data_IF_329994368890
#
_entry.id   IF_329994368890
#
_cell.length_a   1.000
_cell.length_b   1.000
_cell.length_c   1.000
_cell.angle_alpha   90.00
_cell.angle_beta   90.00
_cell.angle_gamma   90.00
#
_symmetry.space_group_name_H-M   'P 1'
#
loop_
_entity.id
_entity.type
_entity.pdbx_description
1 polymer ?
#
# COMPACT_ATOMS: atom_id res chain seq x y z
N UNK A 1 -4.78 -36.66 -10.31
CA UNK A 1 -4.99 -35.52 -10.54
C UNK A 1 -3.45 -34.75 -11.08
N UNK A 2 -3.48 -34.30 -12.75
CA UNK A 2 -2.28 -33.69 -13.19
C UNK A 2 -1.94 -32.54 -12.17
N UNK A 3 -0.27 -32.51 -12.43
CA UNK A 3 0.23 -31.46 -11.38
C UNK A 3 0.24 -30.32 -12.13
N UNK A 4 -0.35 -29.25 -11.19
CA UNK A 4 0.02 -27.57 -11.44
C UNK A 4 1.17 -27.27 -11.80
N UNK A 5 1.12 -26.66 -13.09
CA UNK A 5 2.65 -26.14 -14.23
C UNK A 5 2.63 -24.85 -13.63
N UNK A 6 4.05 -24.71 -12.75
CA UNK A 6 4.16 -23.62 -12.51
C UNK A 6 4.59 -22.39 -12.46
N UNK A 7 4.69 -22.43 -13.84
CA UNK A 7 5.40 -21.81 -14.67
C UNK A 7 5.21 -20.30 -14.73
N UNK A 8 4.30 -19.60 -14.06
CA UNK A 8 4.08 -18.02 -14.14
C UNK A 8 3.67 -17.48 -12.48
N UNK A 9 4.54 -18.03 -11.22
CA UNK A 9 4.02 -17.61 -10.38
C UNK A 9 5.43 -17.03 -9.39
N UNK A 10 6.33 -16.97 -9.46
CA UNK A 10 7.98 -16.75 -9.10
C UNK A 10 7.45 -15.56 -9.40
N UNK A 11 6.77 -15.18 -8.03
CA UNK A 11 6.64 -13.68 -7.11
C UNK A 11 8.65 -13.23 -6.94
N UNK A 12 9.71 -12.73 -8.18
CA UNK A 12 10.59 -12.30 -7.63
C UNK A 12 9.97 -11.23 -6.99
N UNK A 13 10.60 -11.36 -5.43
CA UNK A 13 10.78 -10.76 -4.54
C UNK A 13 11.82 -10.68 -4.38
N UNK A 14 13.49 -10.94 -5.05
CA UNK A 14 14.50 -10.89 -4.75
C UNK A 14 15.00 -9.94 -4.48
N UNK A 15 14.61 -8.44 -4.10
CA UNK A 15 15.21 -7.55 -3.23
C UNK A 15 15.57 -7.27 -2.03
N UNK A 16 16.82 -6.60 -1.95
CA UNK A 16 17.18 -6.89 -0.38
C UNK A 16 15.79 -6.14 0.71
N UNK A 17 15.57 -7.42 1.38
CA UNK A 17 14.17 -6.59 2.59
C UNK A 17 14.98 -6.13 3.43
N UNK A 18 14.67 -5.17 3.80
CA UNK A 18 15.20 -4.76 5.20
C UNK A 18 15.33 -5.17 6.77
N UNK A 19 14.26 -5.68 6.75
CA UNK A 19 13.44 -6.72 7.75
C UNK A 19 14.35 -6.95 8.79
N UNK A 20 14.74 -6.48 10.05
CA UNK A 20 15.58 -7.15 10.75
C UNK A 20 15.50 -8.48 11.57
N UNK A 21 14.17 -8.76 11.39
CA UNK A 21 13.45 -10.01 12.09
C UNK A 21 13.12 -9.77 13.14
N UNK A 22 13.04 -8.74 14.14
CA UNK A 22 12.44 -8.17 14.77
C UNK A 22 10.74 -7.63 15.00
N UNK A 23 9.88 -8.19 15.66
CA UNK A 23 8.39 -7.90 15.85
C UNK A 23 8.31 -7.84 17.46
N UNK A 24 7.84 -6.25 17.35
CA UNK A 24 7.86 -5.91 19.05
C UNK A 24 6.34 -5.72 19.70
N UNK A 25 6.08 -6.14 20.54
CA UNK A 25 4.78 -6.47 21.02
C UNK A 25 4.71 -4.87 21.89
N UNK A 26 3.66 -4.16 21.44
CA UNK A 26 3.31 -3.12 21.94
C UNK A 26 1.86 -3.07 22.90
N UNK A 27 1.39 -2.87 24.37
CA UNK A 27 0.42 -2.31 24.92
C UNK A 27 0.01 -1.21 24.42
N UNK A 28 -1.34 -0.96 24.22
CA UNK A 28 -1.94 0.55 23.62
C UNK A 28 -1.00 1.21 23.10
N UNK A 29 -0.68 1.06 22.16
CA UNK A 29 0.38 1.91 21.37
C UNK A 29 -0.14 3.14 20.59
N UNK A 30 -1.30 3.10 20.19
CA UNK A 30 -2.32 4.15 19.53
C UNK A 30 -2.23 3.87 18.17
N UNK A 31 -1.59 2.69 17.62
CA UNK A 31 -1.29 2.53 16.08
C UNK A 31 -1.51 0.50 16.08
N UNK A 32 -2.10 0.43 14.99
CA UNK A 32 -2.16 -1.15 14.71
C UNK A 32 -0.96 -1.88 14.82
N UNK A 33 -0.09 -1.08 13.82
CA UNK A 33 1.42 -1.72 13.49
C UNK A 33 1.91 -0.65 13.02
N UNK A 34 2.99 -0.66 12.78
CA UNK A 34 4.12 0.66 12.40
C UNK A 34 5.82 -0.40 12.14
N UNK A 35 6.21 -0.35 11.10
CA UNK A 35 7.23 -0.44 10.64
C UNK A 35 8.25 0.72 11.01
N UNK A 36 8.91 0.56 11.90
CA UNK A 36 10.33 1.47 12.76
C UNK A 36 11.28 1.68 11.73
N UNK A 37 12.11 2.68 11.09
CA UNK A 37 13.22 2.89 10.79
C UNK A 37 14.65 2.20 11.10
N UNK A 38 14.79 1.98 12.15
CA UNK A 38 15.67 0.60 12.14
C UNK A 38 15.08 -0.68 11.51
N UNK A 39 13.83 -0.94 11.10
CA UNK A 39 13.19 -1.93 10.07
C UNK A 39 12.92 -3.07 10.94
N UNK A 40 12.59 -2.43 12.54
CA UNK A 40 11.78 -3.65 13.18
C UNK A 40 10.02 -3.58 12.75
N UNK A 41 9.42 -4.47 13.55
CA UNK A 41 8.06 -3.82 13.22
C UNK A 41 7.46 -4.14 14.56
N UNK A 42 6.59 -2.82 14.84
CA UNK A 42 5.95 -2.74 16.09
C UNK A 42 4.43 -2.97 16.12
N UNK A 43 3.75 -4.09 16.46
CA UNK A 43 2.11 -4.46 16.47
C UNK A 43 1.65 -4.18 18.20
N UNK A 44 0.31 -3.90 18.10
CA UNK A 44 -0.71 -3.93 19.26
C UNK A 44 -0.83 -5.40 19.31
N UNK A 45 -0.31 -5.19 20.76
CA UNK A 45 -0.23 -6.37 21.31
C UNK A 45 -1.39 -7.21 21.48
N UNK A 46 -2.91 -6.68 21.56
CA UNK A 46 -4.10 -6.84 21.45
C UNK A 46 -4.55 -7.22 19.95
N UNK A 47 -3.78 -6.91 19.04
CA UNK A 47 -3.84 -7.84 17.48
C UNK A 47 -3.16 -9.09 17.53
N UNK A 48 -1.78 -9.45 18.61
CA UNK A 48 -1.31 -10.13 18.15
C UNK A 48 -1.60 -11.65 18.08
N UNK A 49 -3.37 -11.85 18.65
CA UNK A 49 -3.59 -13.12 18.94
C UNK A 49 -5.07 -12.93 17.86
N UNK A 50 -5.34 -11.81 16.66
CA UNK A 50 -6.30 -11.82 15.69
C UNK A 50 -5.41 -11.86 14.76
N UNK A 51 -6.65 -12.81 14.01
CA UNK A 51 -6.63 -12.76 12.40
C UNK A 51 -5.69 -11.83 11.72
N UNK A 52 -6.59 -10.47 11.83
CA UNK A 52 -6.46 -9.20 11.52
C UNK A 52 -5.02 -8.81 11.95
N UNK A 53 -4.24 -9.53 12.44
CA UNK A 53 -2.32 -9.18 12.70
C UNK A 53 -1.86 -9.46 11.67
N UNK A 54 -2.07 -10.40 10.73
CA UNK A 54 -1.71 -10.76 9.15
C UNK A 54 -1.85 -9.66 8.03
N UNK A 55 -3.32 -8.70 8.06
CA UNK A 55 -2.55 -7.43 7.19
C UNK A 55 -2.05 -6.62 7.47
N UNK A 56 -1.85 -6.27 8.71
CA UNK A 56 -1.13 -5.76 9.12
C UNK A 56 0.57 -5.78 9.21
N UNK A 57 0.73 -7.05 9.58
CA UNK A 57 2.06 -7.75 9.78
C UNK A 57 2.59 -7.30 8.05
N UNK A 58 1.68 -7.77 7.06
CA UNK A 58 1.88 -8.20 5.84
C UNK A 58 2.19 -6.58 4.73
N UNK A 59 1.15 -5.45 5.54
CA UNK A 59 1.97 -4.23 4.95
C UNK A 59 2.88 -3.77 5.96
N UNK A 60 3.28 -3.60 7.27
CA UNK A 60 4.36 -3.06 7.63
C UNK A 60 6.22 -4.16 7.19
N UNK A 61 5.54 -5.09 6.42
CA UNK A 61 6.71 -5.67 5.97
C UNK A 61 6.82 -5.47 4.67
N UNK A 62 5.75 -5.09 3.93
CA UNK A 62 6.22 -4.47 2.25
C UNK A 62 6.54 -3.18 2.44
N UNK A 63 6.21 -2.58 3.39
CA UNK A 63 7.17 -1.01 3.63
C UNK A 63 8.78 -1.10 3.58
N UNK A 64 9.09 -2.40 4.58
CA UNK A 64 10.82 -3.29 4.17
C UNK A 64 11.01 -3.21 3.03
N UNK A 65 9.96 -3.56 2.03
CA UNK A 65 10.66 -4.39 0.67
C UNK A 65 10.37 -2.71 -0.35
N UNK A 66 10.11 -1.83 0.05
CA UNK A 66 9.91 -0.29 -0.37
C UNK A 66 11.42 0.26 -0.89
N UNK A 67 11.40 -0.11 -2.31
CA UNK A 67 12.90 0.87 -2.48
C UNK A 67 12.96 2.21 -2.26
N UNK A 68 14.16 2.88 -1.67
CA UNK A 68 14.53 4.45 -0.99
C UNK A 68 13.84 4.91 0.58
N UNK A 69 13.37 3.14 1.20
CA UNK A 69 12.28 3.82 2.57
C UNK A 69 12.99 4.38 3.43
N UNK A 70 13.05 5.56 3.71
CA UNK A 70 13.78 6.61 4.64
C UNK A 70 12.92 7.50 5.01
N UNK A 71 13.04 8.23 6.49
CA UNK A 71 11.79 8.78 7.14
C UNK A 71 11.23 9.78 5.95
N UNK A 72 12.38 11.09 5.72
CA UNK A 72 11.99 12.31 5.05
C UNK A 72 10.89 12.18 4.04
N UNK A 73 11.55 11.08 3.26
CA UNK A 73 11.11 10.69 1.78
C UNK A 73 9.30 10.24 2.35
N UNK A 74 9.77 9.13 3.54
CA UNK A 74 8.18 8.29 3.44
C UNK A 74 6.97 9.67 4.02
N UNK A 75 7.75 10.57 5.09
CA UNK A 75 6.89 11.55 5.42
C UNK A 75 6.06 12.84 4.42
N UNK A 76 7.28 13.20 3.64
CA UNK A 76 6.84 14.21 2.80
C UNK A 76 5.78 13.43 1.57
N UNK A 77 5.99 11.87 1.18
CA UNK A 77 5.22 11.10 0.31
C UNK A 77 4.13 10.05 1.15
N UNK A 78 3.74 10.32 2.01
CA UNK A 78 3.28 9.32 2.49
C UNK A 78 2.26 8.99 1.77
N UNK A 79 1.03 9.45 1.09
CA UNK A 79 -0.13 9.00 0.36
C UNK A 79 -0.09 8.14 -0.83
N UNK A 80 1.52 8.46 -1.54
CA UNK A 80 2.22 7.31 -2.24
C UNK A 80 2.50 6.19 -1.76
N UNK A 81 3.06 6.35 -0.60
CA UNK A 81 4.16 4.48 0.11
C UNK A 81 2.46 4.08 0.63
N UNK A 82 1.71 4.57 1.41
CA UNK A 82 0.88 4.11 2.45
C UNK A 82 -0.67 3.40 0.97
N UNK A 83 -0.61 3.89 0.15
CA UNK A 83 -1.73 3.27 -1.22
C UNK A 83 -0.93 2.02 -2.00
N UNK A 84 0.60 2.37 -2.04
CA UNK A 84 0.95 1.63 -3.03
C UNK A 84 1.12 -0.32 -1.98
N UNK A 85 1.84 0.08 -0.40
CA UNK A 85 1.87 -0.86 0.18
C UNK A 85 0.57 -1.80 0.72
N UNK A 86 -0.54 -0.82 0.96
CA UNK A 86 -2.07 -1.37 1.32
C UNK A 86 -2.33 -2.25 -0.08
N UNK A 87 -2.32 -2.10 -0.99
CA UNK A 87 -2.70 -2.11 -2.18
C UNK A 87 -1.87 -3.73 -2.43
N UNK A 88 -0.67 -3.80 -2.63
CA UNK A 88 0.04 -5.00 -2.51
C UNK A 88 -0.59 -6.14 -1.61
N UNK A 89 -0.86 -5.42 -0.43
CA UNK A 89 -0.85 -5.93 0.80
C UNK A 89 -1.92 -6.85 0.03
N UNK A 90 -3.23 -5.98 -0.15
CA UNK A 90 -4.38 -6.88 -0.05
C UNK A 90 -4.57 -7.98 -1.63
N UNK A 91 -3.19 -7.63 -2.72
CA UNK A 91 -3.33 -8.74 -3.72
C UNK A 91 -2.63 -9.84 -3.22
N UNK A 92 -1.38 -9.67 -2.72
CA UNK A 92 -0.39 -10.53 -1.94
C UNK A 92 -0.89 -11.28 -1.31
N UNK A 93 -1.95 -11.13 -0.22
CA UNK A 93 -2.15 -11.30 1.20
C UNK A 93 -2.44 -12.79 0.71
N UNK A 94 -3.44 -13.03 -0.13
CA UNK A 94 -4.17 -14.85 -0.19
C UNK A 94 -2.63 -15.69 -0.28
N UNK A 95 -1.96 -15.30 -1.64
CA UNK A 95 -1.19 -16.02 -1.85
C UNK A 95 -0.10 -16.14 -0.85
N UNK A 96 0.05 -15.00 0.16
CA UNK A 96 1.80 -14.95 1.09
C UNK A 96 0.83 -16.04 2.50
N UNK A 97 -0.66 -16.31 2.79
CA UNK A 97 -1.19 -16.86 3.97
C UNK A 97 -1.05 -18.49 3.28
N UNK A 98 -1.37 -18.73 1.72
CA UNK A 98 -1.52 -19.86 2.05
C UNK A 98 0.34 -20.74 1.70
N UNK A 99 1.29 -19.59 1.57
CA UNK A 99 2.50 -20.12 1.85
C UNK A 99 2.67 -20.53 2.94
N UNK A 100 2.66 -19.75 4.01
CA UNK A 100 2.75 -19.60 5.81
C UNK A 100 1.98 -20.98 5.97
N UNK A 101 0.75 -21.48 5.47
CA UNK A 101 0.31 -22.95 6.02
C UNK A 101 -0.89 -22.04 6.67
N UNK A 102 -1.60 -20.67 6.82
CA UNK A 102 -2.40 -19.99 7.08
C UNK A 102 -3.92 -19.94 6.51
N UNK A 103 -4.44 -20.19 7.83
CA UNK A 103 -6.21 -20.33 7.17
C UNK A 103 -6.94 -19.35 7.60
N UNK A 104 -6.79 -17.92 7.60
CA UNK A 104 -7.54 -16.46 8.20
C UNK A 104 -8.88 -16.59 6.86
N UNK A 105 -10.31 -16.31 7.43
CA UNK A 105 -11.27 -16.09 6.56
C UNK A 105 -10.90 -14.99 5.74
N UNK A 106 -11.34 -14.43 4.75
CA UNK A 106 -10.81 -13.31 3.84
C UNK A 106 -11.99 -12.03 4.24
N UNK A 107 -13.16 -12.83 5.17
CA UNK A 107 -13.95 -11.79 5.50
C UNK A 107 -13.89 -10.74 6.98
N UNK A 108 -13.04 -11.68 7.70
CA UNK A 108 -11.74 -10.90 8.46
C UNK A 108 -11.43 -9.54 7.98
N UNK A 109 -10.55 -9.56 6.85
CA UNK A 109 -9.63 -8.66 6.37
C UNK A 109 -10.49 -7.78 5.69
N UNK A 110 -11.78 -8.24 4.75
CA UNK A 110 -12.75 -7.34 4.08
C UNK A 110 -13.45 -6.09 5.52
N UNK A 111 -13.90 -6.71 6.47
CA UNK A 111 -14.64 -5.48 7.73
C UNK A 111 -13.03 -4.63 8.52
N UNK A 112 -12.15 -5.06 8.14
CA UNK A 112 -11.24 -4.39 8.48
C UNK A 112 -10.76 -3.44 7.70
N UNK A 113 -10.85 -3.62 7.02
CA UNK A 113 -10.15 -2.83 4.80
C UNK A 113 -11.32 -1.72 5.02
N UNK A 114 -13.07 -2.40 5.43
CA UNK A 114 -14.12 -0.93 4.76
C UNK A 114 -14.19 0.06 5.78
N UNK A 115 -14.08 1.12 4.77
CA UNK A 115 -14.34 2.20 5.37
C UNK A 115 -12.21 2.82 5.92
N UNK A 116 -11.36 2.02 5.39
CA UNK A 116 -10.06 2.45 5.89
C UNK A 116 -9.79 3.67 5.16
N UNK A 117 -8.91 4.01 5.92
CA UNK A 117 -7.80 5.90 5.62
C UNK A 117 -7.57 5.52 4.17
N UNK A 118 -6.75 4.97 4.03
CA UNK A 118 -5.72 4.22 3.20
C UNK A 118 -6.54 4.22 1.49
N UNK A 119 -8.71 3.58 1.62
CA UNK A 119 -9.17 3.69 0.47
C UNK A 119 -8.94 4.67 -0.22
N UNK A 120 -8.93 6.29 0.40
CA UNK A 120 -8.87 7.04 -0.90
C UNK A 120 -7.34 7.34 -1.68
N UNK A 121 -6.44 6.44 -0.92
CA UNK A 121 -5.05 6.81 -1.56
C UNK A 121 -5.03 5.27 -2.75
N UNK A 122 -5.53 3.93 -2.20
CA UNK A 122 -6.11 3.34 -3.34
C UNK A 122 -6.88 3.71 -4.55
N UNK A 123 -7.87 4.35 -4.22
CA UNK A 123 -8.64 4.95 -5.39
C UNK A 123 -8.03 5.92 -6.47
N UNK A 124 -7.15 6.99 -5.82
CA UNK A 124 -6.37 8.15 -6.43
C UNK A 124 -4.99 7.26 -7.59
N UNK A 125 -4.55 5.82 -7.05
CA UNK A 125 -3.46 5.23 -7.70
C UNK A 125 -4.32 4.28 -8.57
N UNK A 126 -5.62 4.03 -8.14
CA UNK A 126 -6.43 2.75 -9.20
C UNK A 126 -6.80 3.71 -10.83
N UNK A 127 -7.02 4.99 -10.37
CA UNK A 127 -7.39 5.80 -11.54
C UNK A 127 -6.22 6.02 -12.45
N UNK A 128 -5.18 6.05 -11.84
CA UNK A 128 -4.13 6.35 -12.74
C UNK A 128 -3.43 5.04 -12.96
N UNK A 129 -3.55 3.79 -12.71
CA UNK A 129 -3.26 1.81 -13.14
C UNK A 129 -4.04 2.23 -14.18
N UNK A 130 -5.65 2.33 -14.44
CA UNK A 130 -6.13 1.89 -15.29
C UNK A 130 -5.82 2.64 -16.42
N UNK A 131 -5.09 3.83 -16.41
CA UNK A 131 -4.98 4.58 -17.67
C UNK A 131 -3.62 4.40 -18.47
N UNK A 132 -2.61 3.41 -17.32
CA UNK A 132 -1.83 3.15 -17.80
C UNK A 132 -1.75 1.95 -18.77
N UNK A 133 -2.86 0.97 -18.55
CA UNK A 133 -2.99 -0.26 -19.18
C UNK A 133 -2.30 -1.48 -18.44
N UNK A 134 -1.02 -1.25 -17.79
CA UNK A 134 -0.97 -1.94 -17.16
C UNK A 134 -1.23 -2.94 -16.54
N UNK A 135 -1.38 -4.19 -16.21
CA UNK A 135 -2.26 -4.89 -14.71
C UNK A 135 -1.60 -4.55 -13.77
N UNK A 136 -2.77 -4.78 -12.76
CA UNK A 136 -2.99 -4.63 -11.60
C UNK A 136 -1.55 -4.37 -10.47
N UNK A 137 -1.17 -5.55 -9.93
CA UNK A 137 0.08 -6.32 -9.39
C UNK A 137 0.75 -5.50 -10.24
N UNK A 138 1.43 -5.77 -11.57
CA UNK A 138 2.33 -4.83 -12.42
C UNK A 138 2.30 -3.54 -12.45
N UNK A 139 1.78 -2.84 -12.21
CA UNK A 139 1.92 -1.14 -11.71
C UNK A 139 2.09 -1.00 -10.13
N UNK A 140 1.89 -2.48 -8.98
CA UNK A 140 1.82 -1.84 -7.95
C UNK A 140 3.21 -2.56 -7.54
N UNK A 141 3.56 -3.62 -8.00
CA UNK A 141 5.20 -4.21 -7.96
C UNK A 141 6.45 -2.70 -8.81
N UNK A 142 5.90 -2.79 -9.86
CA UNK A 142 6.77 -1.53 -10.66
C UNK A 142 7.15 -0.56 -9.14
N UNK A 143 5.86 0.30 -8.85
CA UNK A 143 6.00 1.25 -7.79
C UNK A 143 6.73 1.23 -6.36
N UNK A 144 6.43 0.27 -6.29
CA UNK A 144 7.30 -0.23 -4.72
C UNK A 144 8.91 -0.45 -5.06
N UNK A 145 9.08 -0.77 -6.30
CA UNK A 145 10.43 -1.11 -7.29
C UNK A 145 11.33 0.06 -7.16
N UNK A 146 10.17 1.30 -6.73
CA UNK A 146 10.81 2.83 -7.71
C UNK A 146 11.02 4.14 -6.28
N UNK A 147 12.21 4.26 -5.70
CA UNK A 147 12.20 5.00 -4.49
C UNK A 147 11.18 5.89 -4.06
N UNK A 148 10.81 6.26 -3.39
CA UNK A 148 9.44 7.05 -3.00
C UNK A 148 9.42 8.29 -3.59
N UNK A 149 10.49 9.11 -3.10
CA UNK A 149 10.43 10.36 -3.63
C UNK A 149 10.61 10.30 -5.64
N UNK A 150 10.77 9.49 -6.13
CA UNK A 150 10.90 9.44 -7.73
C UNK A 150 9.74 8.81 -8.55
N UNK A 151 8.53 8.52 -7.31
CA UNK A 151 7.43 7.25 -8.20
C UNK A 151 6.38 8.67 -8.68
N UNK A 152 6.45 9.84 -8.48
CA UNK A 152 5.36 11.00 -9.06
C UNK A 152 6.28 11.11 -10.36
N UNK A 153 7.89 11.35 -10.66
CA UNK A 153 8.50 11.38 -12.00
C UNK A 153 8.21 10.26 -12.94
N UNK A 154 8.14 9.05 -12.20
CA UNK A 154 8.08 7.80 -12.96
C UNK A 154 6.85 7.65 -13.30
N UNK A 155 5.70 7.76 -12.74
CA UNK A 155 3.99 7.75 -13.08
C UNK A 155 3.94 8.53 -14.23
N UNK A 156 4.73 9.69 -13.66
CA UNK A 156 4.21 10.85 -14.82
C UNK A 156 5.15 10.38 -16.47
N UNK A 157 6.37 9.54 -16.65
CA UNK A 157 6.84 9.18 -17.13
C UNK A 157 6.41 8.32 -18.10
N UNK A 158 5.14 7.38 -17.89
CA UNK A 158 4.61 6.25 -18.41
C UNK A 158 3.58 7.28 -19.27
N UNK A 159 3.18 8.59 -19.48
CA UNK A 159 2.32 9.15 -19.97
C UNK A 159 2.88 9.68 -21.29
N UNK A 160 4.50 9.13 -21.36
CA UNK A 160 5.40 9.60 -22.76
C UNK A 160 5.06 8.58 -23.98
N UNK A 161 4.42 7.28 -23.57
CA UNK A 161 4.28 6.26 -24.22
C UNK A 161 2.89 6.97 -24.29
N UNK A 162 1.96 7.58 -24.26
CA UNK A 162 0.52 8.00 -24.33
C UNK A 162 0.53 9.10 -25.52
N UNK A 163 -0.18 8.52 -26.48
CA UNK A 163 -0.97 9.53 -27.85
C UNK A 163 -1.83 10.33 -27.73
N UNK A 164 -2.00 11.95 -28.31
CA UNK A 164 -3.41 12.20 -28.26
C UNK A 164 -3.76 12.89 -26.86
N UNK A 165 -5.28 12.17 -27.22
CA UNK A 165 -6.65 12.58 -25.97
C UNK A 165 -5.73 11.65 -24.98
N UNK A 166 -5.41 10.54 -25.13
CA UNK A 166 -5.30 9.83 -23.89
C UNK A 166 -4.21 10.32 -22.77
N UNK A 167 -3.25 10.94 -23.63
CA UNK A 167 -2.39 11.42 -22.85
C UNK A 167 -2.76 12.64 -22.06
N UNK A 168 -3.82 13.56 -22.62
CA UNK A 168 -4.29 14.69 -22.09
C UNK A 168 -4.74 14.32 -20.69
N UNK A 169 -5.92 13.14 -21.10
CA UNK A 169 -6.93 12.09 -20.23
C UNK A 169 -5.62 12.08 -18.86
N UNK A 170 -4.58 11.47 -18.68
CA UNK A 170 -4.00 11.11 -17.92
C UNK A 170 -3.31 11.96 -17.46
N UNK A 171 -2.62 13.37 -17.64
CA UNK A 171 -1.92 14.08 -17.03
C UNK A 171 -3.22 14.82 -16.27
N UNK A 172 -4.49 15.37 -16.31
CA UNK A 172 -5.72 15.57 -16.05
C UNK A 172 -6.08 14.99 -14.42
N UNK A 173 -6.00 13.25 -14.58
CA UNK A 173 -6.44 12.33 -13.67
C UNK A 173 -5.45 12.26 -12.75
N UNK A 174 -3.32 12.20 -13.35
CA UNK A 174 -3.00 12.38 -12.51
C UNK A 174 -2.77 13.69 -11.77
N UNK A 175 -2.82 15.22 -12.10
CA UNK A 175 -2.92 15.67 -11.11
C UNK A 175 -4.03 15.93 -10.25
N UNK A 176 -5.17 15.30 -10.28
CA UNK A 176 -6.04 15.55 -9.16
C UNK A 176 -5.66 14.01 -7.81
N UNK A 177 -5.21 13.23 -8.84
CA UNK A 177 -4.97 11.97 -8.30
C UNK A 177 -3.56 12.42 -6.94
N UNK A 178 -2.82 13.12 -7.67
CA UNK A 178 -1.07 13.31 -6.45
C UNK A 178 -1.65 14.84 -5.59
N UNK A 179 -2.90 15.67 -6.08
CA UNK A 179 -3.29 15.93 -4.77
C UNK A 179 -3.74 15.28 -3.87
N UNK A 180 -4.70 14.12 -4.00
CA UNK A 180 -5.26 13.73 -2.99
C UNK A 180 -4.15 12.71 -2.33
N UNK A 181 -2.89 12.28 -2.65
CA UNK A 181 -1.65 11.51 -2.60
C UNK A 181 -0.64 12.38 -1.77
N UNK A 182 -1.10 13.60 -1.60
CA UNK A 182 0.20 14.47 -1.39
C UNK A 182 -1.06 15.24 0.21
N UNK A 183 -1.82 14.76 0.56
CA UNK A 183 -2.29 14.53 1.68
C UNK A 183 -2.91 16.07 1.48
N UNK A 184 -3.70 17.12 0.51
CA UNK A 184 -3.78 18.46 0.58
C UNK A 184 -5.57 18.50 1.52
N UNK A 185 -4.70 19.07 2.20
CA UNK A 185 -6.10 19.27 3.71
C UNK A 185 -7.26 20.20 3.24
N UNK A 186 -7.87 19.90 2.15
CA UNK A 186 -8.84 20.81 2.26
C UNK A 186 -9.82 19.19 2.08
N UNK A 187 -9.46 18.11 1.98
CA UNK A 187 -10.78 16.76 2.68
C UNK A 187 -10.41 16.26 4.07
N UNK A 188 -9.72 16.74 5.20
CA UNK A 188 -9.75 16.62 6.50
C UNK A 188 -10.50 17.75 7.09
N UNK A 189 -10.46 18.67 6.73
CA UNK A 189 -11.60 20.18 6.97
C UNK A 189 -13.22 19.36 7.04
N UNK A 190 -13.06 18.52 5.93
CA UNK A 190 -14.45 18.01 5.94
C UNK A 190 -15.04 16.86 7.44
N UNK A 191 -14.00 16.35 7.35
CA UNK A 191 -13.76 15.56 8.79
C UNK A 191 -13.81 16.22 10.19
N UNK A 192 -13.59 17.29 10.36
CA UNK A 192 -13.63 18.10 11.82
C UNK A 192 -15.26 18.47 11.62
N UNK A 193 -15.96 18.86 10.61
CA UNK A 193 -17.55 19.73 10.27
C UNK A 193 -18.53 18.82 10.97
N UNK A 194 -18.08 16.94 10.51
CA UNK A 194 -19.19 16.26 10.95
C UNK A 194 -18.81 15.48 12.10
N UNK A 195 -18.23 15.94 12.75
CA UNK A 195 -17.80 15.32 14.25
C UNK A 195 -18.50 16.54 15.56
N UNK A 196 -18.65 17.72 15.51
CA UNK A 196 -19.33 18.63 15.71
C UNK A 196 -21.06 18.92 15.76
N UNK A 197 -21.27 17.81 14.83
CA UNK A 197 -22.70 18.72 15.19
C UNK A 197 -23.88 17.18 15.87
N UNK A 198 -23.42 16.76 17.21
CA UNK A 198 -24.64 16.18 17.97
C UNK A 198 -23.81 16.31 19.40
N UNK A 199 -24.31 17.39 19.53
CA UNK A 199 -24.67 17.76 21.28
C UNK A 199 -26.00 18.59 21.48
#
# INVERSE_FOLDING_TARGET
>A
MPPFSAEHGALIISRSIYWNGRLILQEDPGFKGQKTFDCSITLDAALASQDERWRTLIHEALHACSAGYVRDDFETFRGWEEGVVEKLQRLLRPQILARLGVNADDEVFRRAEDGHLYNRYLAALEDLQWLTGMSEQEFYVDLLGVPIKARIGHVLSLANAMSGGRRAEFIRTFSKSNAVLKGDARWSLLRLKKNTGNG
#
